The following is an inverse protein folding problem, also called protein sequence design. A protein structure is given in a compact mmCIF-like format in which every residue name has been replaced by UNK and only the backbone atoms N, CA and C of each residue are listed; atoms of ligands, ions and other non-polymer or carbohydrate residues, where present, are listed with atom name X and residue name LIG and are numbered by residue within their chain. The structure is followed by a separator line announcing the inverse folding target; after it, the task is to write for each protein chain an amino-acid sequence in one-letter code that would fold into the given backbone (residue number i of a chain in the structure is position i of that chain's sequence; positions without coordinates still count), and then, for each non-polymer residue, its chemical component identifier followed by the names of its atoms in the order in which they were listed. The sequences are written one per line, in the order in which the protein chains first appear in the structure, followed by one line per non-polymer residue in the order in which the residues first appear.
data_IF_313833974365
#
_entry.id   IF_313833974365
#
_cell.length_a   1.000
_cell.length_b   1.000
_cell.length_c   1.000
_cell.angle_alpha   90.00
_cell.angle_beta   90.00
_cell.angle_gamma   90.00
#
_symmetry.space_group_name_H-M   'P 1'
#
loop_
_entity.id
_entity.type
_entity.pdbx_description
1 polymer ?
#
# COMPACT_ATOMS: atom_id res chain seq x y z
N UNK A 1 -51.17 -13.68 -23.77
CA UNK A 1 -49.90 -14.02 -23.29
C UNK A 1 -49.30 -13.14 -22.30
N UNK A 2 -48.88 -13.66 -20.99
CA UNK A 2 -48.24 -12.54 -20.01
C UNK A 2 -46.69 -12.81 -20.64
N UNK A 3 -46.25 -11.29 -20.93
CA UNK A 3 -44.63 -11.70 -21.28
C UNK A 3 -44.19 -11.56 -19.89
N UNK A 4 -43.81 -12.65 -19.38
CA UNK A 4 -42.66 -12.69 -18.03
C UNK A 4 -41.95 -11.36 -18.43
N UNK A 5 -42.22 -10.30 -18.21
CA UNK A 5 -40.86 -9.00 -17.98
C UNK A 5 -40.42 -9.01 -17.21
N UNK A 6 -38.89 -9.48 -17.01
CA UNK A 6 -37.76 -9.22 -16.12
C UNK A 6 -37.79 -7.73 -15.63
N UNK A 7 -38.24 -7.14 -14.30
CA UNK A 7 -38.51 -6.20 -13.96
C UNK A 7 -37.67 -5.90 -12.55
N UNK A 8 -36.52 -7.13 -11.95
CA UNK A 8 -35.63 -7.07 -11.07
C UNK A 8 -34.08 -7.49 -12.16
N UNK A 9 -33.18 -6.81 -11.14
CA UNK A 9 -32.30 -7.40 -11.32
C UNK A 9 -31.37 -7.80 -10.33
N UNK A 10 -30.24 -8.69 -10.20
CA UNK A 10 -29.29 -9.94 -9.20
C UNK A 10 -28.30 -8.86 -9.40
N UNK A 11 -27.32 -9.13 -8.01
CA UNK A 11 -26.36 -8.15 -7.55
C UNK A 11 -25.33 -9.53 -7.51
N UNK A 12 -24.74 -9.43 -8.35
CA UNK A 12 -23.54 -10.68 -8.08
C UNK A 12 -22.09 -10.66 -7.02
N UNK A 13 -21.66 -9.19 -7.02
CA UNK A 13 -20.97 -9.17 -6.19
C UNK A 13 -20.51 -7.75 -6.15
N UNK A 14 -19.98 -6.79 -5.52
CA UNK A 14 -19.62 -5.72 -4.75
C UNK A 14 -19.51 -5.16 -6.00
N UNK A 15 -19.18 -4.97 -6.81
CA UNK A 15 -18.06 -3.97 -7.86
C UNK A 15 -19.48 -4.30 -8.70
N UNK A 16 -20.05 -5.18 -8.93
CA UNK A 16 -21.28 -4.71 -10.02
C UNK A 16 -22.39 -4.18 -9.08
N UNK A 17 -22.22 -4.26 -7.52
CA UNK A 17 -23.22 -3.16 -7.10
C UNK A 17 -22.91 -2.12 -6.92
N UNK A 18 -21.60 -1.76 -6.86
CA UNK A 18 -21.46 -0.09 -6.97
C UNK A 18 -21.10 0.15 -8.29
N UNK A 19 -21.47 -0.49 -9.52
CA UNK A 19 -21.42 0.30 -10.85
C UNK A 19 -23.01 0.50 -10.66
N UNK A 20 -23.91 -0.57 -10.61
CA UNK A 20 -25.34 -0.20 -10.56
C UNK A 20 -25.59 0.86 -9.86
N UNK A 21 -25.39 1.37 -8.68
CA UNK A 21 -25.60 3.20 -7.27
C UNK A 21 -25.17 3.86 -7.96
N UNK A 22 -24.41 3.46 -8.71
CA UNK A 22 -23.90 4.87 -9.62
C UNK A 22 -24.58 5.24 -11.12
N UNK A 23 -24.42 4.09 -11.72
CA UNK A 23 -25.25 4.21 -12.87
C UNK A 23 -27.00 4.87 -13.13
N UNK A 24 -27.70 4.10 -11.30
CA UNK A 24 -28.57 4.56 -11.16
C UNK A 24 -28.87 6.00 -10.93
N UNK A 25 -28.03 6.49 -9.80
CA UNK A 25 -28.02 7.58 -9.59
C UNK A 25 -27.73 8.89 -10.50
N UNK A 26 -27.16 8.59 -11.61
CA UNK A 26 -26.91 8.96 -13.05
C UNK A 26 -27.98 9.19 -13.82
N UNK A 27 -28.30 8.61 -14.05
CA UNK A 27 -29.48 8.01 -14.84
C UNK A 27 -31.25 8.19 -14.29
N UNK A 28 -30.91 7.88 -12.82
CA UNK A 28 -32.95 7.68 -12.53
C UNK A 28 -32.74 9.07 -11.17
N UNK A 29 -34.20 10.41 -11.98
CA UNK A 29 -34.25 11.38 -11.23
C UNK A 29 -34.79 10.99 -9.56
N UNK A 30 -34.42 11.50 -8.48
CA UNK A 30 -34.93 11.28 -7.60
C UNK A 30 -34.21 10.44 -6.76
N UNK A 31 -33.39 9.42 -7.24
CA UNK A 31 -32.32 8.04 -6.85
C UNK A 31 -31.12 8.55 -5.99
N UNK A 32 -30.56 10.02 -5.39
CA UNK A 32 -30.07 10.33 -4.50
C UNK A 32 -30.59 10.54 -2.96
N UNK A 33 -32.33 10.25 -2.89
CA UNK A 33 -32.95 9.81 -1.78
C UNK A 33 -32.39 8.92 -1.30
N UNK A 34 -32.32 7.71 -1.65
CA UNK A 34 -31.85 6.39 -1.41
C UNK A 34 -30.34 6.22 -0.62
N UNK A 35 -30.33 5.75 0.44
CA UNK A 35 -28.85 5.62 0.97
C UNK A 35 -28.32 4.61 -0.03
N UNK A 36 -27.33 4.32 -0.60
CA UNK A 36 -26.20 3.38 -0.99
C UNK A 36 -25.29 3.55 -0.82
N UNK A 37 -24.77 2.36 0.11
CA UNK A 37 -23.22 1.97 0.00
C UNK A 37 -22.24 1.57 -0.45
N UNK A 38 -21.96 1.56 -1.61
CA UNK A 38 -21.20 1.24 -2.74
C UNK A 38 -20.42 0.16 -2.50
N UNK A 39 -19.87 -0.33 -1.40
CA UNK A 39 -19.19 -0.75 -0.62
C UNK A 39 -19.45 -2.08 0.23
N UNK A 40 -21.29 -1.95 0.87
CA UNK A 40 -21.91 -2.81 1.40
C UNK A 40 -21.47 -4.34 1.22
N UNK A 41 -20.82 -5.08 1.72
CA UNK A 41 -20.48 -6.52 1.28
C UNK A 41 -21.10 -6.96 1.58
N UNK A 42 -23.18 -7.02 2.00
CA UNK A 42 -24.38 -7.52 1.75
C UNK A 42 -25.01 -7.55 0.40
N UNK A 43 -24.22 -8.24 -0.62
CA UNK A 43 -25.07 -8.21 -1.98
C UNK A 43 -26.62 -8.44 -1.92
N UNK A 44 -27.25 -9.12 -1.01
CA UNK A 44 -28.50 -9.26 -0.79
C UNK A 44 -29.27 -8.01 -0.19
N UNK A 45 -29.24 -7.11 0.76
CA UNK A 45 -29.63 -5.82 1.11
C UNK A 45 -28.93 -4.77 -0.13
N UNK A 46 -27.68 -5.24 -0.63
CA UNK A 46 -27.84 -4.48 -1.97
C UNK A 46 -28.91 -4.22 -3.09
N UNK A 47 -28.51 -5.64 -3.60
CA UNK A 47 -30.18 -6.55 -4.49
C UNK A 47 -31.28 -5.21 -4.18
N UNK A 48 -31.74 -5.46 -2.67
CA UNK A 48 -32.81 -4.97 -2.59
C UNK A 48 -33.05 -3.55 -2.40
N UNK A 49 -32.25 -2.96 -2.36
CA UNK A 49 -32.47 -1.02 -1.99
C UNK A 49 -32.56 -1.12 -3.74
N UNK A 50 -31.49 -1.39 -4.87
CA UNK A 50 -31.44 -1.25 -6.25
C UNK A 50 -32.59 -1.48 -6.70
N UNK A 51 -33.48 -2.74 -6.90
CA UNK A 51 -34.70 -3.06 -6.79
C UNK A 51 -35.60 -1.78 -6.60
N UNK A 52 -35.64 -1.75 -5.22
CA UNK A 52 -36.61 -0.61 -5.21
C UNK A 52 -36.48 0.64 -5.38
N UNK A 53 -34.80 1.54 -5.78
CA UNK A 53 -34.89 2.36 -6.47
C UNK A 53 -35.00 2.64 -8.01
N UNK A 54 -35.21 1.26 -8.89
CA UNK A 54 -35.59 0.69 -10.18
C UNK A 54 -37.33 1.00 -9.80
N UNK A 55 -37.80 0.49 -8.77
CA UNK A 55 -39.24 0.38 -8.67
C UNK A 55 -39.64 1.81 -9.07
N UNK A 56 -38.86 2.48 -8.27
CA UNK A 56 -39.75 3.95 -7.74
C UNK A 56 -39.40 4.62 -8.98
N UNK A 57 -38.13 4.90 -9.65
CA UNK A 57 -37.90 5.22 -10.61
C UNK A 57 -38.75 4.88 -12.04
N UNK A 58 -38.90 4.08 -12.26
CA UNK A 58 -39.93 3.18 -13.30
C UNK A 58 -40.72 2.29 -12.61
N UNK A 59 -42.14 2.77 -12.36
CA UNK A 59 -43.36 2.16 -11.67
C UNK A 59 -43.75 1.09 -12.83
N UNK A 60 -44.10 1.34 -14.22
CA UNK A 60 -44.22 0.55 -15.26
C UNK A 60 -43.19 -0.41 -15.30
N UNK A 61 -43.45 -1.76 -15.54
CA UNK A 61 -42.44 -2.61 -15.60
C UNK A 61 -42.06 -2.91 -16.62
N UNK A 62 -42.72 -2.52 -17.84
CA UNK A 62 -42.18 -2.53 -19.28
C UNK A 62 -41.15 -1.62 -19.40
N UNK A 63 -41.09 -0.28 -19.09
CA UNK A 63 -40.01 0.92 -19.19
C UNK A 63 -39.03 0.48 -18.29
N UNK A 64 -39.57 -0.28 -16.78
CA UNK A 64 -38.23 -0.97 -16.37
C UNK A 64 -37.35 -2.22 -16.86
N UNK A 65 -37.86 -2.69 -17.54
CA UNK A 65 -37.27 -3.74 -18.39
C UNK A 65 -36.50 -3.18 -19.46
N UNK A 66 -37.04 -2.61 -20.37
CA UNK A 66 -36.35 -2.03 -20.89
C UNK A 66 -35.06 -0.96 -20.69
N UNK A 67 -35.11 -0.24 -19.24
CA UNK A 67 -34.00 0.47 -18.65
C UNK A 67 -33.07 -0.71 -17.95
N UNK A 68 -33.50 -2.03 -17.11
CA UNK A 68 -32.43 -2.99 -17.40
C UNK A 68 -32.18 -3.24 -17.97
N UNK A 69 -32.63 -3.70 -19.20
CA UNK A 69 -32.02 -4.24 -20.55
C UNK A 69 -30.34 -3.36 -20.52
N UNK A 70 -30.70 -1.75 -21.08
CA UNK A 70 -29.62 -1.05 -20.73
C UNK A 70 -28.78 -0.85 -20.04
N UNK A 71 -29.40 -1.07 -19.09
CA UNK A 71 -28.12 -1.10 -18.16
C UNK A 71 -27.28 -2.62 -17.97
N UNK A 72 -27.34 -3.35 -18.11
CA UNK A 72 -27.22 -4.94 -18.53
C UNK A 72 -26.10 -4.34 -19.48
N UNK A 73 -26.63 -3.94 -20.53
CA UNK A 73 -25.60 -3.40 -21.88
C UNK A 73 -24.51 -2.85 -21.30
N UNK A 74 -24.61 -1.43 -20.32
CA UNK A 74 -23.82 -0.91 -20.16
C UNK A 74 -22.82 -1.39 -18.94
N UNK A 75 -23.39 -2.57 -18.04
CA UNK A 75 -22.70 -3.46 -17.49
C UNK A 75 -21.25 -3.72 -17.88
N UNK A 76 -21.56 -4.36 -19.18
CA UNK A 76 -20.71 -5.41 -20.18
C UNK A 76 -20.00 -4.45 -21.11
N UNK A 77 -20.12 -3.68 -21.73
CA UNK A 77 -19.43 -2.06 -21.82
C UNK A 77 -18.83 -1.52 -21.28
N UNK A 78 -18.59 -1.16 -20.19
CA UNK A 78 -18.37 0.04 -20.03
C UNK A 78 -17.59 -0.36 -18.08
N UNK A 79 -17.99 -1.47 -17.88
CA UNK A 79 -16.75 -2.39 -16.92
C UNK A 79 -15.51 -3.27 -17.67
N UNK A 80 -14.32 -2.61 -17.05
CA UNK A 80 -13.03 -3.65 -17.33
C UNK A 80 -13.23 -4.72 -17.03
N UNK A 81 -13.01 -5.85 -17.49
CA UNK A 81 -12.74 -7.20 -17.04
C UNK A 81 -11.56 -7.03 -16.12
N UNK A 82 -11.67 -8.13 -15.55
CA UNK A 82 -10.74 -7.93 -14.14
C UNK A 82 -8.76 -8.45 -14.70
N UNK A 83 -9.24 -9.18 -15.53
CA UNK A 83 -7.72 -9.68 -16.53
C UNK A 83 -6.66 -8.53 -16.52
N UNK A 84 -7.55 -6.96 -16.89
CA UNK A 84 -6.39 -5.53 -17.25
C UNK A 84 -5.93 -5.35 -15.83
N UNK A 85 -6.92 -6.16 -14.60
CA UNK A 85 -5.75 -5.57 -13.35
C UNK A 85 -5.38 -7.02 -12.63
N UNK A 86 -5.08 -7.61 -13.27
CA UNK A 86 -4.08 -9.08 -12.95
C UNK A 86 -2.75 -8.70 -12.61
N UNK A 87 -1.99 -7.57 -13.31
CA UNK A 87 -0.72 -6.99 -13.25
C UNK A 87 -0.12 -6.32 -11.55
N UNK A 88 -1.77 -5.89 -11.13
CA UNK A 88 -2.17 -5.10 -9.85
C UNK A 88 -2.20 -6.20 -8.76
N UNK A 89 -3.13 -7.16 -8.77
CA UNK A 89 -3.60 -8.08 -7.88
C UNK A 89 -2.68 -9.09 -6.96
N UNK A 90 -1.22 -9.47 -8.22
CA UNK A 90 -0.07 -10.01 -7.59
C UNK A 90 0.90 -9.66 -7.35
N UNK A 91 0.64 -7.92 -7.32
CA UNK A 91 2.08 -7.20 -7.27
C UNK A 91 1.72 -5.93 -6.38
N UNK A 92 2.10 -5.96 -5.09
CA UNK A 92 2.05 -5.30 -3.67
C UNK A 92 2.52 -4.13 -4.56
N UNK A 93 3.75 -3.78 -4.26
CA UNK A 93 4.27 -2.78 -4.79
C UNK A 93 3.72 -1.60 -6.62
N UNK A 94 3.51 -2.51 -7.35
CA UNK A 94 2.91 -1.96 -8.58
C UNK A 94 1.10 -1.40 -8.19
N UNK A 95 0.72 -2.18 -6.98
CA UNK A 95 -0.66 -1.67 -6.62
C UNK A 95 -0.51 -0.42 -6.23
N UNK A 96 0.72 -0.50 -5.04
CA UNK A 96 1.07 0.83 -4.15
C UNK A 96 1.13 2.34 -5.27
N UNK A 97 2.34 1.42 -6.55
CA UNK A 97 2.82 2.61 -6.94
C UNK A 97 1.61 3.45 -7.75
N UNK A 98 0.83 2.40 -8.17
CA UNK A 98 -0.74 3.14 -9.33
C UNK A 98 -1.57 4.13 -8.41
N UNK A 99 -1.95 3.31 -7.05
CA UNK A 99 -3.31 4.25 -6.22
C UNK A 99 -2.12 5.30 -5.75
N UNK A 100 -0.94 5.35 -5.57
CA UNK A 100 0.07 6.51 -5.24
C UNK A 100 -0.43 7.63 -6.42
N UNK A 101 0.42 7.47 -7.33
CA UNK A 101 0.49 8.38 -8.43
C UNK A 101 -1.29 8.79 -8.89
N UNK A 102 -2.38 7.80 -8.92
CA UNK A 102 -3.62 8.39 -8.89
C UNK A 102 -4.00 9.51 -7.67
N UNK A 103 -4.02 9.32 -6.69
CA UNK A 103 -4.55 9.71 -5.06
C UNK A 103 -3.53 11.36 -5.26
N UNK A 104 -2.30 10.97 -5.37
CA UNK A 104 -1.10 11.86 -4.69
C UNK A 104 -0.66 12.86 -5.81
N UNK A 105 -0.18 12.35 -7.31
CA UNK A 105 0.20 13.47 -8.15
C UNK A 105 -1.12 13.65 -9.66
N UNK A 106 -1.51 14.98 -9.19
CA UNK A 106 -2.03 15.76 -10.20
C UNK A 106 -2.00 15.49 -11.68
N UNK A 107 -0.53 15.37 -11.92
CA UNK A 107 -0.31 14.49 -13.73
C UNK A 107 -1.21 13.65 -13.88
N UNK A 108 -1.11 12.69 -12.44
CA UNK A 108 -2.04 11.57 -13.31
C UNK A 108 -3.57 11.82 -13.61
N UNK A 109 -4.16 12.41 -12.81
CA UNK A 109 -5.59 13.31 -13.33
C UNK A 109 -5.28 14.10 -14.59
N UNK A 110 -4.54 14.72 -15.22
CA UNK A 110 -4.45 16.07 -16.57
C UNK A 110 -4.02 14.64 -17.19
N UNK A 111 -3.39 13.31 -16.80
CA UNK A 111 -2.88 12.35 -18.25
C UNK A 111 -4.47 11.69 -18.48
N UNK A 112 -4.77 11.25 -17.32
CA UNK A 112 -6.75 10.48 -17.95
C UNK A 112 -7.15 12.04 -18.77
N UNK A 113 -7.28 12.44 -18.10
CA UNK A 113 -8.14 14.10 -18.88
C UNK A 113 -7.58 14.15 -20.23
N UNK A 114 -6.64 14.01 -20.87
CA UNK A 114 -5.69 14.24 -22.20
C UNK A 114 -6.59 12.93 -22.91
N UNK A 115 -6.51 11.86 -22.14
CA UNK A 115 -6.76 10.64 -23.02
C UNK A 115 -8.58 10.67 -23.35
N UNK A 116 -8.78 10.51 -22.35
CA UNK A 116 -10.64 11.16 -22.85
C UNK A 116 -10.97 12.50 -23.10
N UNK A 117 -9.71 13.53 -23.64
CA UNK A 117 -10.46 14.69 -24.16
C UNK A 117 -11.36 15.12 -22.86
N UNK A 118 -11.07 15.11 -21.94
CA UNK A 118 -12.30 15.83 -20.83
C UNK A 118 -11.64 17.24 -20.48
N UNK A 119 -12.18 18.00 -19.91
CA UNK A 119 -11.11 19.09 -18.83
C UNK A 119 -10.09 18.72 -18.04
N UNK A 120 -8.85 19.39 -18.39
CA UNK A 120 -7.87 18.88 -18.17
C UNK A 120 -7.96 19.32 -16.35
N UNK A 121 -9.01 19.89 -15.88
CA UNK A 121 -8.60 20.61 -14.59
C UNK A 121 -9.58 19.40 -13.59
N UNK A 122 -10.11 18.22 -14.21
CA UNK A 122 -11.17 17.24 -13.58
C UNK A 122 -9.78 16.62 -12.78
N UNK A 123 -10.52 16.67 -11.37
CA UNK A 123 -10.09 15.61 -10.52
C UNK A 123 -10.94 14.36 -10.09
N UNK A 124 -10.90 13.54 -10.71
CA UNK A 124 -11.60 12.11 -10.63
C UNK A 124 -12.05 11.52 -9.05
N UNK A 125 -10.51 11.08 -8.75
CA UNK A 125 -10.33 10.90 -7.74
C UNK A 125 -11.54 11.75 -6.63
N UNK A 126 -11.67 13.31 -6.21
CA UNK A 126 -12.43 13.58 -5.46
C UNK A 126 -13.80 13.69 -6.00
N UNK A 127 -13.76 13.20 -7.25
CA UNK A 127 -15.35 13.09 -7.39
C UNK A 127 -15.69 12.55 -6.99
N UNK A 128 -15.02 11.55 -7.29
CA UNK A 128 -15.19 9.82 -7.02
C UNK A 128 -15.73 9.56 -5.07
N UNK A 129 -15.17 10.44 -4.43
CA UNK A 129 -15.65 10.52 -2.78
C UNK A 129 -14.80 9.19 -2.54
N UNK A 130 -13.73 8.53 -3.04
CA UNK A 130 -13.09 7.44 -2.83
C UNK A 130 -12.03 8.17 -1.17
N UNK A 131 -11.73 7.21 -0.29
CA UNK A 131 -10.96 7.15 0.94
C UNK A 131 -9.26 7.10 0.04
N UNK A 132 -8.64 8.35 0.79
CA UNK A 132 -7.56 8.55 0.42
C UNK A 132 -6.38 7.97 1.44
N UNK A 133 -6.91 6.75 2.48
CA UNK A 133 -6.32 6.05 3.86
C UNK A 133 -6.24 4.73 3.38
N UNK A 134 -6.00 4.09 2.65
CA UNK A 134 -5.70 2.52 2.16
C UNK A 134 -4.74 1.64 3.56
N UNK A 135 -5.63 0.62 3.90
CA UNK A 135 -4.98 0.30 4.93
C UNK A 135 -4.14 -0.97 4.36
N UNK A 136 -4.64 -1.70 3.27
CA UNK A 136 -4.01 -2.68 2.80
C UNK A 136 -3.76 -3.12 1.36
N UNK A 137 -2.99 -3.84 0.78
CA UNK A 137 -3.20 -3.87 -0.71
C UNK A 137 -4.52 -4.59 -1.33
N UNK A 138 -5.32 -5.16 -0.84
CA UNK A 138 -6.69 -5.32 -1.19
C UNK A 138 -7.75 -4.31 -1.01
N UNK A 139 -7.05 -3.07 0.01
CA UNK A 139 -7.84 -1.73 -0.62
C UNK A 139 -7.47 -1.10 -1.57
N UNK A 140 -6.51 -1.02 -1.68
CA UNK A 140 -5.49 -0.07 -2.48
C UNK A 140 -5.86 -0.61 -3.89
N UNK A 141 -6.10 -1.99 -4.39
CA UNK A 141 -6.84 -2.73 -5.70
C UNK A 141 -8.08 -2.03 -6.04
N UNK A 142 -8.94 -2.18 -4.59
CA UNK A 142 -10.23 -1.92 -4.49
C UNK A 142 -10.36 -0.57 -4.79
N UNK A 143 -9.92 0.27 -4.73
CA UNK A 143 -9.80 1.80 -4.85
C UNK A 143 -9.83 1.69 -6.58
N UNK A 144 -8.26 1.49 -6.73
CA UNK A 144 -7.51 1.65 -8.45
C UNK A 144 -9.03 1.09 -9.06
N UNK A 145 -9.47 -0.30 -8.85
CA UNK A 145 -11.10 -0.11 -9.87
C UNK A 145 -12.01 0.25 -9.44
N UNK A 146 -12.44 0.68 -8.31
CA UNK A 146 -13.99 1.84 -7.84
C UNK A 146 -13.42 2.93 -9.35
N UNK A 147 -12.61 3.42 -9.15
CA UNK A 147 -11.78 4.96 -10.00
C UNK A 147 -12.02 4.96 -11.34
N UNK A 148 -11.29 3.92 -11.66
CA UNK A 148 -11.55 3.85 -13.62
C UNK A 148 -12.95 3.05 -13.47
N UNK A 149 -13.73 2.44 -12.44
CA UNK A 149 -15.07 2.23 -13.00
C UNK A 149 -16.34 3.22 -13.25
N UNK A 150 -15.75 4.43 -11.95
CA UNK A 150 -16.49 5.47 -12.22
C UNK A 150 -16.62 6.49 -12.87
N UNK A 151 -14.77 6.47 -13.29
CA UNK A 151 -14.98 7.15 -14.49
C UNK A 151 -15.19 6.98 -15.97
N UNK A 152 -15.19 5.42 -15.79
CA UNK A 152 -15.86 4.78 -17.31
C UNK A 152 -17.30 4.99 -17.22
N UNK A 153 -18.20 5.14 -16.35
CA UNK A 153 -19.19 5.32 -15.84
C UNK A 153 -19.52 6.89 -16.60
N UNK A 154 -18.86 8.01 -16.01
CA UNK A 154 -18.76 9.10 -16.08
C UNK A 154 -19.12 9.48 -17.76
N UNK A 155 -17.83 8.96 -18.14
CA UNK A 155 -17.45 9.51 -19.47
C UNK A 155 -18.04 8.44 -20.56
N UNK A 156 -18.14 7.12 -20.12
CA UNK A 156 -18.62 5.87 -21.54
C UNK A 156 -17.33 5.85 -22.15
N UNK A 157 -16.33 6.34 -21.96
CA UNK A 157 -14.90 5.71 -22.77
C UNK A 157 -14.12 4.86 -22.29
N UNK A 158 -14.49 3.51 -21.68
CA UNK A 158 -13.46 1.92 -21.26
C UNK A 158 -12.95 2.16 -22.25
N UNK A 159 -12.99 2.35 -23.22
CA UNK A 159 -11.89 1.60 -24.40
C UNK A 159 -10.17 2.60 -24.03
N UNK A 160 -10.78 3.54 -24.41
CA UNK A 160 -9.81 4.80 -24.06
C UNK A 160 -8.86 4.38 -22.61
N UNK A 161 -9.93 4.11 -21.72
CA UNK A 161 -9.11 3.96 -20.15
C UNK A 161 -8.52 2.55 -20.04
N UNK A 162 -9.47 1.37 -20.67
CA UNK A 162 -8.22 0.53 -20.69
C UNK A 162 -7.08 0.53 -21.55
N UNK A 163 -6.92 1.27 -22.58
CA UNK A 163 -5.67 2.33 -23.06
C UNK A 163 -4.63 2.75 -22.13
N UNK A 164 -5.00 3.18 -21.54
CA UNK A 164 -4.33 4.50 -20.65
C UNK A 164 -4.18 3.26 -19.20
N UNK A 165 -5.06 2.37 -18.83
CA UNK A 165 -4.05 1.39 -17.95
C UNK A 165 -3.24 0.69 -18.48
N UNK A 166 -3.09 0.13 -19.85
CA UNK A 166 -2.03 -0.50 -20.35
C UNK A 166 -1.20 -0.02 -20.78
N UNK A 167 -0.88 1.69 -21.13
CA UNK A 167 0.46 2.18 -21.28
C UNK A 167 0.70 2.51 -19.46
N UNK A 168 0.13 2.80 -18.41
CA UNK A 168 0.77 2.74 -17.01
C UNK A 168 1.49 1.09 -16.91
N UNK A 169 0.98 -0.11 -17.32
CA UNK A 169 1.67 -1.87 -17.37
C UNK A 169 2.82 -1.19 -18.08
N UNK A 170 2.83 -0.85 -19.17
CA UNK A 170 4.00 -0.90 -20.09
C UNK A 170 5.18 0.26 -19.00
N UNK A 171 4.75 1.36 -18.84
CA UNK A 171 5.63 2.45 -17.96
C UNK A 171 6.09 1.46 -16.84
N UNK A 172 5.63 1.08 -15.56
CA UNK A 172 5.88 0.15 -15.23
C UNK A 172 6.75 -1.19 -15.31
N UNK A 173 6.45 -1.78 -16.15
CA UNK A 173 7.90 -2.88 -17.17
C UNK A 173 8.90 -2.22 -17.07
N UNK A 174 8.69 -1.32 -18.11
CA UNK A 174 9.58 -1.02 -18.89
C UNK A 174 11.06 -0.28 -17.91
N UNK A 175 10.75 0.33 -16.66
CA UNK A 175 11.48 1.38 -15.58
C UNK A 175 11.54 -0.04 -14.50
N UNK A 176 11.44 -1.28 -14.58
CA UNK A 176 11.89 -2.22 -13.85
C UNK A 176 13.32 -2.25 -13.35
N UNK A 177 14.45 -2.14 -14.26
CA UNK A 177 15.88 -2.14 -13.72
C UNK A 177 16.24 -0.87 -13.45
N UNK A 178 15.31 0.67 -13.33
CA UNK A 178 15.33 1.94 -12.57
C UNK A 178 15.02 1.88 -11.18
N UNK A 179 14.02 0.84 -11.13
CA UNK A 179 13.41 0.88 -9.62
C UNK A 179 14.11 0.64 -8.46
N UNK A 180 13.99 0.93 -7.46
CA UNK A 180 15.17 0.97 -6.33
C UNK A 180 15.13 -0.25 -5.15
N UNK A 181 16.18 -0.91 -4.93
CA UNK A 181 15.91 -2.34 -4.41
C UNK A 181 16.74 -1.95 -2.94
N UNK A 182 16.44 -2.04 -1.98
CA UNK A 182 17.19 -1.95 -0.40
C UNK A 182 17.63 -3.29 -0.10
N UNK A 183 18.59 -3.96 -0.69
CA UNK A 183 19.12 -5.36 -0.04
C UNK A 183 18.97 -5.86 1.77
N UNK A 184 18.68 -4.42 2.29
CA UNK A 184 19.13 -4.61 3.64
C UNK A 184 17.51 -4.29 4.56
N UNK A 185 16.53 -4.12 3.70
CA UNK A 185 15.05 -3.90 3.88
C UNK A 185 14.06 -4.88 3.49
N UNK A 186 14.06 -5.73 4.69
CA UNK A 186 13.02 -6.91 4.70
C UNK A 186 11.66 -6.27 5.22
N UNK A 187 10.38 -7.46 4.85
CA UNK A 187 9.20 -7.03 5.48
C UNK A 187 9.27 -7.42 7.14
N UNK A 188 10.11 -8.55 7.54
CA UNK A 188 9.98 -9.28 8.49
C UNK A 188 10.59 -8.23 9.79
N UNK A 189 11.44 -7.63 9.62
CA UNK A 189 12.49 -6.27 10.48
C UNK A 189 11.63 -5.28 10.87
N UNK A 190 10.94 -5.35 11.68
CA UNK A 190 10.12 -4.23 11.82
C UNK A 190 10.50 -2.96 12.49
N UNK A 191 11.58 -3.36 12.90
CA UNK A 191 13.20 -1.78 13.91
C UNK A 191 13.58 -1.82 12.60
N UNK A 192 14.04 -2.35 11.42
CA UNK A 192 14.55 -1.46 10.08
C UNK A 192 13.20 -1.13 9.08
N UNK A 193 12.53 -1.68 9.63
CA UNK A 193 11.19 -0.91 8.38
C UNK A 193 11.01 0.37 8.86
N UNK A 194 10.63 0.57 10.52
CA UNK A 194 10.48 1.91 11.15
C UNK A 194 11.82 2.88 11.02
N UNK A 195 12.73 2.36 11.20
CA UNK A 195 13.80 3.35 10.79
C UNK A 195 13.91 3.80 9.77
N UNK A 196 14.00 2.99 8.58
CA UNK A 196 14.09 3.76 7.55
C UNK A 196 12.40 4.28 7.24
N UNK A 197 11.54 4.08 7.13
CA UNK A 197 10.49 4.95 6.79
C UNK A 197 10.71 6.16 7.77
N UNK A 198 11.05 6.61 8.90
CA UNK A 198 11.10 7.79 9.58
C UNK A 198 11.98 8.63 8.93
N UNK A 199 13.37 7.52 8.37
CA UNK A 199 14.74 8.34 7.75
C UNK A 199 14.17 8.89 6.67
N UNK A 200 13.44 7.84 5.57
CA UNK A 200 12.81 8.65 4.75
C UNK A 200 12.13 9.96 4.59
N UNK A 201 11.03 9.47 5.60
CA UNK A 201 10.28 10.96 5.84
C UNK A 201 11.12 11.82 6.35
N UNK A 202 12.12 12.12 7.29
CA UNK A 202 12.71 12.98 7.60
C UNK A 202 13.70 13.33 6.49
N UNK A 203 14.31 12.71 5.37
CA UNK A 203 14.83 12.96 4.02
C UNK A 203 14.42 13.80 3.56
N UNK A 204 12.91 12.97 2.99
CA UNK A 204 12.20 14.18 2.09
C UNK A 204 11.54 14.73 2.41
N UNK A 205 11.36 15.88 3.95
CA UNK A 205 11.28 16.92 4.61
C UNK A 205 12.43 17.91 4.59
N UNK A 206 13.74 17.35 4.50
CA UNK A 206 14.92 18.24 4.87
C UNK A 206 15.58 18.63 2.98
N UNK A 207 15.44 17.58 2.14
CA UNK A 207 15.34 17.73 0.64
C UNK A 207 14.06 18.16 -0.46
N UNK A 208 12.64 18.41 0.51
CA UNK A 208 11.75 18.98 -0.77
C UNK A 208 11.54 20.44 -0.45
N UNK A 209 11.62 20.82 -1.69
CA UNK A 209 11.42 22.13 -2.29
C UNK A 209 10.30 22.78 -2.00
N UNK A 210 10.73 24.47 -0.94
CA UNK A 210 10.25 25.59 -1.09
C UNK A 210 10.50 26.22 -2.34
N UNK A 211 11.98 25.44 -3.14
CA UNK A 211 12.26 26.15 -4.69
C UNK A 211 13.40 24.59 -5.59
N UNK A 212 12.67 24.64 -5.77
CA UNK A 212 13.38 23.14 -7.40
C UNK A 212 13.57 22.19 -6.97
N UNK A 213 13.55 21.63 -5.91
CA UNK A 213 14.05 20.45 -5.41
C UNK A 213 12.80 18.92 -5.93
N UNK A 214 13.22 18.25 -7.22
CA UNK A 214 12.29 17.49 -7.08
C UNK A 214 11.59 16.13 -6.46
N UNK A 215 12.20 16.16 -5.14
CA UNK A 215 11.93 15.21 -4.15
C UNK A 215 10.10 15.76 -3.39
N UNK A 216 9.50 15.82 -3.96
CA UNK A 216 8.52 16.55 -3.46
C UNK A 216 8.13 15.41 -2.79
N UNK A 217 7.43 15.98 -1.06
CA UNK A 217 7.36 14.98 -0.25
C UNK A 217 6.01 14.23 -0.51
N UNK A 218 6.21 12.92 -0.44
CA UNK A 218 5.05 12.13 -0.68
C UNK A 218 4.63 11.63 0.30
N UNK A 219 3.20 12.06 0.68
CA UNK A 219 2.48 12.10 2.27
C UNK A 219 1.51 11.11 1.48
N UNK A 220 2.16 9.63 2.23
CA UNK A 220 1.82 8.46 2.45
C UNK A 220 0.60 8.42 3.71
N UNK A 221 -0.21 7.79 3.86
CA UNK A 221 -0.90 7.48 5.40
C UNK A 221 0.19 6.34 5.97
N UNK A 222 -0.15 6.78 7.26
CA UNK A 222 0.79 5.95 8.66
C UNK A 222 0.84 4.64 8.27
N UNK A 223 1.34 4.15 7.94
CA UNK A 223 1.17 2.41 7.51
C UNK A 223 1.08 1.84 9.31
N UNK A 224 0.46 0.78 8.92
CA UNK A 224 -0.54 0.09 10.42
C UNK A 224 0.61 -0.65 10.76
N UNK A 225 1.68 -1.44 10.23
CA UNK A 225 2.42 -2.59 10.27
C UNK A 225 3.97 -2.94 9.68
N UNK A 226 4.34 -3.70 10.03
CA UNK A 226 6.00 -3.84 9.05
C UNK A 226 5.80 -4.13 7.66
N UNK A 227 4.66 -4.84 7.44
CA UNK A 227 4.45 -5.23 5.95
C UNK A 227 4.16 -4.32 5.42
N UNK A 228 3.66 -3.27 5.80
CA UNK A 228 2.80 -2.26 5.40
C UNK A 228 3.44 -1.05 5.02
N UNK A 229 4.45 -0.75 5.92
CA UNK A 229 5.62 0.33 6.24
C UNK A 229 6.73 -0.15 5.18
N UNK A 230 6.98 -1.21 5.12
CA UNK A 230 8.11 -1.86 3.83
C UNK A 230 7.41 -1.84 2.34
N UNK A 231 6.36 -1.66 2.22
CA UNK A 231 5.35 -1.58 0.81
C UNK A 231 5.71 0.03 0.74
N UNK A 232 5.19 0.72 2.00
CA UNK A 232 5.16 2.46 1.68
C UNK A 232 6.69 3.01 2.38
N UNK A 233 7.75 2.33 2.12
CA UNK A 233 9.03 3.24 1.88
C UNK A 233 9.37 2.77 0.44
N UNK A 234 8.57 1.66 -0.16
CA UNK A 234 9.28 1.18 -1.85
C UNK A 234 7.97 2.17 -2.63
N UNK A 235 6.89 2.30 -1.80
CA UNK A 235 6.15 3.20 -2.91
C UNK A 235 6.68 4.97 -2.76
N UNK A 236 7.14 5.14 -1.69
CA UNK A 236 7.52 6.57 -1.81
C UNK A 236 8.77 6.74 -2.28
N UNK A 237 9.50 6.00 -2.46
CA UNK A 237 10.98 5.83 -3.35
C UNK A 237 10.25 5.81 -5.00
N UNK A 238 9.44 5.11 -5.42
CA UNK A 238 8.86 4.93 -6.71
C UNK A 238 8.16 5.97 -7.13
N UNK A 239 7.44 6.88 -6.39
CA UNK A 239 6.83 8.06 -6.45
C UNK A 239 7.80 9.41 -6.15
N UNK A 240 9.13 9.34 -6.27
CA UNK A 240 9.52 10.71 -6.64
C UNK A 240 9.39 11.05 -7.89
N UNK A 241 9.41 12.46 -7.99
CA UNK A 241 9.43 12.83 -9.26
C UNK A 241 11.33 13.48 -9.41
N UNK A 242 11.71 13.05 -8.84
CA UNK A 242 13.58 13.38 -9.15
C UNK A 242 14.15 12.42 -10.39
N UNK A 243 14.63 13.23 -11.00
CA UNK A 243 15.83 12.70 -11.97
C UNK A 243 16.48 11.22 -11.62
N UNK A 244 16.83 10.52 -12.23
CA UNK A 244 17.73 9.24 -11.78
C UNK A 244 18.81 9.55 -11.30
N UNK A 245 19.64 10.47 -11.31
CA UNK A 245 20.63 11.02 -10.79
C UNK A 245 20.74 11.48 -9.11
N UNK A 246 19.66 12.21 -9.16
CA UNK A 246 18.86 12.74 -7.63
C UNK A 246 18.84 11.58 -6.86
N UNK A 247 17.88 10.94 -7.87
CA UNK A 247 17.61 9.27 -6.72
C UNK A 247 18.11 8.47 -6.41
N UNK A 248 19.59 8.11 -7.07
CA UNK A 248 20.18 7.45 -6.89
C UNK A 248 21.45 7.92 -5.95
N UNK A 249 22.05 9.16 -5.82
CA UNK A 249 22.26 10.12 -4.89
C UNK A 249 21.40 10.18 -3.91
N UNK A 250 20.05 10.34 -3.35
CA UNK A 250 19.93 10.30 -2.00
C UNK A 250 19.27 8.15 -1.79
N UNK A 251 19.69 7.20 -2.56
CA UNK A 251 19.72 6.03 -2.06
C UNK A 251 20.83 5.74 -1.37
N UNK A 252 22.18 6.16 -2.43
CA UNK A 252 23.98 6.57 -1.54
C UNK A 252 23.66 6.75 -0.09
N UNK A 253 22.91 7.57 0.18
CA UNK A 253 22.94 8.38 1.49
C UNK A 253 21.77 7.97 2.34
N UNK A 254 20.81 7.19 1.56
CA UNK A 254 20.45 6.29 2.64
C UNK A 254 21.34 4.89 3.08
N UNK A 255 21.65 4.28 1.85
CA UNK A 255 22.68 3.33 2.28
C UNK A 255 23.65 3.94 3.34
N UNK A 256 24.27 4.57 3.28
CA UNK A 256 25.32 4.94 3.75
C UNK A 256 24.92 5.39 5.65
N UNK A 257 23.99 5.80 5.55
CA UNK A 257 23.18 5.49 6.86
C UNK A 257 22.78 4.14 7.46
N UNK A 258 22.31 3.60 7.15
CA UNK A 258 21.84 2.18 7.73
C UNK A 258 23.17 1.61 7.97
N UNK A 259 23.98 1.30 7.14
CA UNK A 259 25.50 0.51 7.22
C UNK A 259 25.99 1.50 8.48
N UNK A 260 26.07 2.55 8.52
CA UNK A 260 26.73 3.42 9.57
C UNK A 260 26.03 3.33 11.05
N UNK A 261 24.19 3.21 11.28
CA UNK A 261 23.29 2.53 12.06
C UNK A 261 24.07 0.86 12.46
N UNK A 262 24.49 0.45 11.66
CA UNK A 262 24.79 -1.00 12.14
C UNK A 262 25.85 -1.40 12.41
N UNK A 263 26.82 -0.52 11.70
CA UNK A 263 28.17 -0.28 12.25
C UNK A 263 28.27 0.15 14.09
N UNK A 264 27.46 1.06 14.01
CA UNK A 264 27.84 1.76 15.66
C UNK A 264 26.82 0.54 16.42
N UNK A 265 25.99 0.31 15.80
CA UNK A 265 25.22 -0.59 16.84
C UNK A 265 26.45 -1.87 17.47
N UNK A 266 26.84 -2.27 15.86
CA UNK A 266 27.65 -4.11 16.85
C UNK A 266 28.65 -3.44 17.37
N UNK A 267 29.16 -2.46 16.57
CA UNK A 267 30.46 -2.06 18.04
C UNK A 267 29.67 -1.88 19.51
N UNK A 268 29.10 -1.30 19.89
CA UNK A 268 27.91 -1.22 21.17
C UNK A 268 28.29 -2.88 21.33
N UNK A 269 27.20 -3.48 21.12
CA UNK A 269 27.20 -4.57 21.47
C UNK A 269 28.65 -5.28 21.74
N UNK A 270 29.69 -4.59 21.39
CA UNK A 270 30.90 -5.86 21.10
C UNK A 270 31.99 -5.07 22.49
N UNK A 271 31.56 -3.76 23.12
CA UNK A 271 31.78 -2.94 23.82
C UNK A 271 31.24 -3.25 25.52
N UNK A 272 30.08 -3.62 25.02
CA UNK A 272 29.05 -4.19 26.40
C UNK A 272 29.26 -5.81 26.59
N UNK A 273 29.66 -6.55 25.59
CA UNK A 273 30.43 -7.85 25.49
C UNK A 273 31.61 -7.54 26.43
N UNK A 274 32.70 -6.69 26.00
CA UNK A 274 33.69 -7.03 26.27
C UNK A 274 34.06 -5.75 27.28
N UNK A 275 33.31 -5.66 28.11
CA UNK A 275 33.28 -4.93 29.34
C UNK A 275 33.91 -5.51 30.59
N UNK A 276 34.64 -6.32 30.83
CA UNK A 276 35.98 -7.01 31.11
C UNK A 276 36.82 -6.11 31.26
N UNK A 277 37.22 -5.35 32.26
CA UNK A 277 38.41 -4.72 32.36
C UNK A 277 39.57 -5.74 31.59
N UNK A 278 41.12 -4.64 31.20
CA UNK A 278 42.11 -5.94 30.56
C UNK A 278 42.79 -5.92 31.50
N UNK A 279 42.81 -5.54 33.03
CA UNK A 279 43.37 -6.74 34.10
C UNK A 279 42.61 -7.62 34.02
N UNK A 280 41.11 -7.84 34.32
CA UNK A 280 40.87 -9.03 34.54
C UNK A 280 40.74 -10.05 33.04
N UNK A 281 40.77 -9.43 32.34
CA UNK A 281 40.92 -10.16 30.60
C UNK A 281 42.70 -11.10 31.16
N UNK A 282 43.79 -10.52 31.50
CA UNK A 282 44.85 -11.21 31.91
C UNK A 282 44.71 -12.22 32.94
N UNK A 283 44.09 -11.60 33.96
CA UNK A 283 43.91 -12.94 35.03
C UNK A 283 42.77 -13.84 34.41
N UNK A 284 41.69 -13.92 33.78
CA UNK A 284 41.23 -14.89 33.42
C UNK A 284 42.33 -15.80 32.23
N UNK A 285 43.52 -14.73 31.31
CA UNK A 285 43.98 -15.38 30.57
C UNK A 285 45.22 -16.60 31.67
N UNK A 286 45.69 -15.89 32.52
CA UNK A 286 46.54 -16.38 33.74
C UNK A 286 45.46 -17.79 34.03
N UNK A 287 44.43 -17.37 34.31
CA UNK A 287 43.87 -19.06 34.82
C UNK A 287 43.21 -19.80 33.88
N UNK A 288 43.22 -19.67 32.95
CA UNK A 288 43.24 -20.74 31.72
C UNK A 288 44.32 -21.39 31.23
N UNK A 289 45.93 -20.46 31.07
CA UNK A 289 47.12 -21.15 31.36
C UNK A 289 47.31 -22.33 32.48
N UNK A 290 47.03 -21.63 33.82
CA UNK A 290 47.43 -22.40 34.90
C UNK A 290 46.19 -23.83 35.21
N UNK A 291 44.45 -23.80 34.61
CA UNK A 291 43.92 -24.64 34.73
C UNK A 291 44.46 -25.68 33.53
N UNK A 292 45.33 -25.12 32.60
CA UNK A 292 44.90 -25.66 31.14
C UNK A 292 43.32 -26.05 30.47
N UNK A 293 42.77 -25.58 30.30
CA UNK A 293 41.28 -25.56 30.02
C UNK A 293 40.52 -24.04 29.18
N UNK A 294 39.73 -24.32 28.54
CA UNK A 294 39.39 -23.25 27.64
C UNK A 294 38.45 -21.87 28.77
N UNK A 295 38.59 -20.92 27.89
CA UNK A 295 37.89 -19.54 28.90
C UNK A 295 36.53 -19.93 29.41
N UNK A 296 35.60 -20.35 28.83
CA UNK A 296 34.29 -21.16 29.20
C UNK A 296 34.38 -21.94 30.28
N UNK A 297 35.43 -22.98 29.85
CA UNK A 297 35.57 -24.31 31.39
C UNK A 297 36.05 -23.20 32.41
N UNK A 298 36.90 -22.33 32.09
CA UNK A 298 37.47 -22.28 33.63
C UNK A 298 36.53 -20.61 34.34
N UNK A 299 35.21 -19.66 33.19
CA UNK A 299 34.32 -19.04 33.80
C UNK A 299 33.07 -19.85 34.31
N UNK A 300 32.97 -20.99 33.97
CA UNK A 300 31.73 -22.08 34.62
C UNK A 300 32.35 -22.36 35.92
N UNK A 301 33.83 -22.99 35.83
CA UNK A 301 34.27 -23.45 37.08
C UNK A 301 34.52 -22.15 38.51
N UNK A 302 34.68 -21.04 37.97
CA UNK A 302 34.72 -19.48 38.83
C UNK A 302 33.62 -19.25 39.50
N UNK A 303 32.28 -19.65 38.74
CA UNK A 303 30.96 -19.35 38.88
C UNK A 303 30.44 -20.46 40.23
N UNK A 304 30.69 -21.90 39.63
CA UNK A 304 30.60 -22.72 40.74
C UNK A 304 31.47 -22.74 41.79
N UNK A 305 32.25 -22.33 42.00
CA UNK A 305 33.01 -21.98 43.33
C UNK A 305 32.74 -21.12 43.94
N UNK A 306 32.15 -19.94 43.40
CA UNK A 306 32.12 -18.71 43.94
C UNK A 306 30.45 -19.40 45.07
N UNK A 307 29.30 -19.54 43.77
CA UNK A 307 28.11 -19.98 44.07
C UNK A 307 28.03 -20.58 45.41
N UNK A 308 28.88 -22.01 45.71
CA UNK A 308 29.35 -23.09 46.47
C UNK A 308 29.42 -22.38 47.66
N UNK A 309 30.65 -21.21 47.67
CA UNK A 309 31.10 -20.76 48.97
C UNK A 309 29.85 -19.90 49.47
N UNK A 310 28.84 -19.04 48.83
CA UNK A 310 27.95 -18.67 49.09
C UNK A 310 27.09 -19.43 49.56
N UNK A 311 26.75 -20.28 49.10
CA UNK A 311 25.71 -21.17 49.74
C UNK A 311 26.02 -22.16 51.34
N UNK A 312 27.67 -21.96 50.99
CA UNK A 312 28.26 -22.79 52.14
C UNK A 312 28.52 -21.98 53.60
N UNK A 313 28.06 -20.40 53.22
CA UNK A 313 28.33 -19.42 53.83
C UNK A 313 26.56 -19.37 54.51
N UNK A 314 25.59 -19.47 53.85
CA UNK A 314 24.21 -19.09 54.11
C UNK A 314 23.64 -20.33 55.03
N UNK A 315 24.37 -21.68 54.83
CA UNK A 315 23.82 -22.62 55.47
C UNK A 315 24.38 -22.86 56.73
N UNK A 316 25.98 -21.82 57.33
CA UNK A 316 26.45 -21.62 58.84
C UNK A 316 25.98 -19.90 59.43
N UNK A 317 24.91 -19.29 58.66
CA UNK A 317 24.42 -18.28 59.43
C UNK A 317 22.85 -18.88 60.09
#
# INVERSE_FOLDING_TARGET
MAVNVRSSIAVKDIRTSRFLFWYIRKNIQGANQFAFDGNNPDTSLSERIINTALEAGYPDPIQRSNFIRSLELAINTTLLPEKYFSWLKENERATFWLWGVMCLDYRCMESINEKLGTNLNTNWYQKAGITDSPASHSERYSIIVALLDYINIETNQAPLMRQWLYERLVFWRANEHQRIKLRWLTEDNSEVCTWAYNYINKFQKEHGGNTGNHLDPVQIPEPLNSVETYHAIYAMLDLWSADDDLQQKAVKKINKAFYQKNFRRKLSEKRERESISDTHKERLDFLVKFYKSDKISVIERLIDERVQGIETRLSRG
#
